data_IF_233330234817
#
_entry.id   IF_233330234817
#
_cell.length_a   1.000
_cell.length_b   1.000
_cell.length_c   1.000
_cell.angle_alpha   90.00
_cell.angle_beta   90.00
_cell.angle_gamma   90.00
#
_symmetry.space_group_name_H-M   'P 1'
#
loop_
_entity.id
_entity.type
_entity.pdbx_description
1 polymer ?
#
# COMPACT_ATOMS: atom_id res chain seq x y z
N UNK A 1 -15.80 23.03 11.05
CA UNK A 1 -14.64 23.93 11.19
C UNK A 1 -13.96 24.52 12.67
N UNK A 2 -15.19 24.50 13.39
CA UNK A 2 -14.94 24.49 15.02
C UNK A 2 -15.19 23.59 16.12
N UNK A 3 -14.14 23.28 16.39
CA UNK A 3 -13.21 22.17 17.17
C UNK A 3 -13.48 22.64 18.87
N UNK A 4 -13.87 21.94 20.06
CA UNK A 4 -13.55 22.68 21.13
C UNK A 4 -12.41 23.61 21.27
N UNK A 5 -12.79 23.96 22.06
CA UNK A 5 -11.69 25.65 22.33
C UNK A 5 -11.03 24.93 23.67
N UNK A 6 -9.82 25.66 24.16
CA UNK A 6 -9.34 25.39 25.50
C UNK A 6 -9.98 26.00 26.25
N UNK A 7 -10.44 25.06 27.68
CA UNK A 7 -11.52 25.44 28.66
C UNK A 7 -12.60 25.24 28.16
N UNK A 8 -13.41 24.70 27.04
CA UNK A 8 -14.41 23.64 26.80
C UNK A 8 -14.09 22.23 27.44
N UNK A 9 -15.34 22.03 28.10
CA UNK A 9 -15.38 20.22 29.30
C UNK A 9 -14.87 19.67 28.08
N UNK A 10 -14.98 19.44 26.66
CA UNK A 10 -14.45 17.86 25.91
C UNK A 10 -13.08 18.07 24.94
N UNK A 11 -12.62 19.49 25.22
CA UNK A 11 -11.10 19.67 24.85
C UNK A 11 -10.42 18.92 24.77
N UNK A 12 -9.84 18.11 26.19
CA UNK A 12 -8.76 17.49 26.36
C UNK A 12 -9.06 16.15 25.79
N UNK A 13 -10.40 15.48 25.84
CA UNK A 13 -10.51 14.27 25.61
C UNK A 13 -10.70 14.26 24.36
N UNK A 14 -11.19 15.36 23.07
CA UNK A 14 -11.17 15.91 21.84
C UNK A 14 -9.59 15.68 21.39
N UNK A 15 -8.61 16.53 22.32
CA UNK A 15 -7.69 16.79 21.47
C UNK A 15 -6.42 15.36 21.94
N UNK A 16 -7.13 14.55 23.06
CA UNK A 16 -6.28 13.17 23.39
C UNK A 16 -6.50 12.21 21.95
N UNK A 17 -7.66 12.55 21.55
CA UNK A 17 -8.16 11.43 20.22
C UNK A 17 -7.92 11.95 19.26
N UNK A 18 -7.91 12.66 18.77
CA UNK A 18 -7.10 13.65 17.71
C UNK A 18 -5.63 13.36 17.73
N UNK A 19 -5.44 13.35 18.25
CA UNK A 19 -3.77 13.20 18.47
C UNK A 19 -3.18 11.56 18.62
N UNK A 20 -3.94 10.85 19.36
CA UNK A 20 -4.01 9.60 19.04
C UNK A 20 -4.06 8.78 17.87
N UNK A 21 -5.10 9.19 17.10
CA UNK A 21 -5.31 8.91 15.68
C UNK A 21 -4.57 8.91 14.94
N UNK A 22 -4.32 10.43 14.54
CA UNK A 22 -2.66 10.92 14.23
C UNK A 22 -1.94 9.95 14.10
N UNK A 23 -1.56 9.81 15.50
CA UNK A 23 -0.24 9.45 15.23
C UNK A 23 -0.51 7.76 14.84
N UNK A 24 -1.57 7.17 15.31
CA UNK A 24 -1.67 5.98 14.61
C UNK A 24 -1.26 6.08 13.01
N UNK A 25 -2.25 6.44 12.65
CA UNK A 25 -1.95 6.78 11.00
C UNK A 25 -0.69 6.90 10.63
N UNK A 26 0.29 8.02 11.65
CA UNK A 26 1.76 7.77 10.91
C UNK A 26 2.35 6.43 11.69
N UNK A 27 2.31 6.03 12.49
CA UNK A 27 2.61 4.67 12.68
C UNK A 27 2.52 3.83 11.35
N UNK A 28 1.28 3.62 11.38
CA UNK A 28 0.69 2.52 10.33
C UNK A 28 1.38 3.02 8.74
N UNK A 29 1.32 4.49 8.43
CA UNK A 29 1.70 4.72 7.69
C UNK A 29 3.35 4.21 7.61
N UNK A 30 4.36 4.32 7.89
CA UNK A 30 5.86 3.89 7.89
C UNK A 30 5.47 2.57 8.10
N UNK A 31 5.13 1.95 8.82
CA UNK A 31 4.97 -0.15 8.70
C UNK A 31 5.26 -0.09 7.52
N UNK A 32 4.18 0.27 7.11
CA UNK A 32 3.58 -0.28 5.61
C UNK A 32 5.08 -0.35 4.70
N UNK A 33 5.30 1.95 4.32
CA UNK A 33 6.09 1.87 3.96
C UNK A 33 7.38 1.48 3.76
N UNK A 34 8.17 1.07 5.49
CA UNK A 34 8.98 0.36 5.42
C UNK A 34 8.75 -1.37 4.76
N UNK A 35 7.67 -1.56 4.89
CA UNK A 35 7.41 -2.82 4.74
C UNK A 35 7.59 -3.31 3.05
N UNK A 36 7.08 -2.23 2.07
CA UNK A 36 7.04 -2.47 0.46
C UNK A 36 8.68 -1.83 0.70
N UNK A 37 9.42 -1.09 0.93
CA UNK A 37 10.53 -0.96 0.78
C UNK A 37 11.71 -2.19 1.14
N UNK A 38 10.84 -3.33 1.57
CA UNK A 38 12.13 -4.22 1.61
C UNK A 38 12.23 -5.32 0.40
N UNK A 39 10.68 -5.15 0.17
CA UNK A 39 10.23 -6.05 -1.12
C UNK A 39 11.28 -5.67 -2.70
N UNK A 40 11.89 -6.84 -3.10
CA UNK A 40 12.25 -6.70 -4.45
C UNK A 40 11.65 -6.17 -5.01
N UNK A 41 12.83 -5.32 -5.94
CA UNK A 41 12.17 -4.25 -6.89
C UNK A 41 10.63 -3.26 -6.93
N UNK A 42 10.30 -3.32 -5.09
CA UNK A 42 10.05 -2.41 -4.98
C UNK A 42 10.58 -0.84 -4.68
N UNK A 43 9.76 0.45 -4.74
CA UNK A 43 10.09 1.52 -4.02
C UNK A 43 8.85 2.33 -3.72
N UNK A 44 8.85 2.61 -2.14
CA UNK A 44 7.77 3.56 -1.52
C UNK A 44 8.28 4.57 -1.30
N UNK A 45 7.75 6.18 -1.77
CA UNK A 45 7.96 7.16 -1.21
C UNK A 45 7.27 7.04 0.36
N UNK A 46 7.71 7.94 1.24
CA UNK A 46 7.26 8.48 1.97
C UNK A 46 5.42 9.21 2.14
N UNK A 47 4.75 8.85 2.93
CA UNK A 47 3.51 9.58 2.76
C UNK A 47 3.81 10.86 3.70
N UNK A 48 4.02 12.18 3.33
CA UNK A 48 3.73 13.16 3.80
C UNK A 48 2.00 13.22 4.77
N UNK A 49 1.42 12.88 4.12
CA UNK A 49 0.04 12.88 4.49
C UNK A 49 -0.94 12.07 3.88
N UNK A 50 -2.56 12.25 4.18
CA UNK A 50 -3.55 11.67 3.40
C UNK A 50 -3.35 10.13 3.95
N UNK A 51 -4.02 9.26 3.39
CA UNK A 51 -4.15 8.04 3.48
C UNK A 51 -3.98 6.59 2.86
N UNK A 52 -2.76 7.17 2.06
CA UNK A 52 -2.21 6.30 1.09
C UNK A 52 -0.85 6.08 0.93
N UNK A 53 -0.48 5.14 0.81
CA UNK A 53 0.70 4.71 -0.25
C UNK A 53 0.87 4.40 -1.57
N UNK A 54 1.97 4.38 -2.76
CA UNK A 54 1.48 4.87 -3.78
C UNK A 54 2.85 3.76 -4.36
N UNK A 55 3.51 2.57 -4.09
CA UNK A 55 4.53 1.93 -4.12
C UNK A 55 4.62 1.81 -5.94
N UNK A 56 5.95 2.08 -6.22
CA UNK A 56 6.39 1.67 -7.74
C UNK A 56 7.17 0.37 -7.56
N UNK A 57 6.40 -0.74 -8.68
CA UNK A 57 6.84 -1.97 -8.56
C UNK A 57 7.70 -2.04 -9.74
N UNK A 58 8.93 -2.71 -9.90
CA UNK A 58 9.74 -3.29 -11.36
C UNK A 58 9.61 -4.62 -11.68
N UNK A 59 8.19 -4.66 -12.29
CA UNK A 59 7.71 -6.27 -13.02
C UNK A 59 8.60 -6.62 -13.94
N UNK A 60 9.11 -8.28 -13.65
CA UNK A 60 9.90 -8.81 -14.71
C UNK A 60 9.31 -8.85 -15.96
N UNK A 61 9.72 -9.02 -17.21
CA UNK A 61 9.38 -9.04 -18.58
C UNK A 61 8.49 -10.28 -18.36
N UNK A 62 8.87 -11.49 -18.33
CA UNK A 62 8.00 -12.40 -18.73
C UNK A 62 6.82 -12.38 -17.46
N UNK A 63 6.31 -11.73 -16.44
CA UNK A 63 5.31 -10.77 -15.75
C UNK A 63 4.20 -10.11 -16.81
N UNK A 64 4.92 -9.10 -17.14
CA UNK A 64 4.95 -7.99 -18.98
C UNK A 64 3.68 -8.96 -19.52
N UNK A 65 4.80 -10.00 -20.03
CA UNK A 65 3.99 -10.83 -21.32
C UNK A 65 2.73 -11.21 -20.81
N UNK A 66 3.19 -12.18 -19.62
CA UNK A 66 1.79 -12.53 -19.59
C UNK A 66 0.81 -11.82 -18.99
N UNK A 67 0.81 -10.42 -18.22
CA UNK A 67 -0.24 -9.55 -17.93
C UNK A 67 -0.91 -9.25 -19.39
N UNK A 68 -0.17 -9.13 -20.61
CA UNK A 68 -0.29 -8.98 -22.39
C UNK A 68 -1.36 -9.95 -22.55
N UNK A 69 -0.42 -11.53 -22.50
CA UNK A 69 -0.69 -12.60 -22.87
C UNK A 69 -2.72 -12.78 -22.32
N UNK A 70 -3.01 -12.38 -20.92
CA UNK A 70 -4.00 -12.16 -20.19
C UNK A 70 -4.97 -10.76 -20.35
N UNK A 71 -4.80 -10.29 -21.70
CA UNK A 71 -5.26 -9.20 -21.98
C UNK A 71 -5.30 -7.94 -21.14
N UNK A 72 -4.47 -7.76 -20.34
CA UNK A 72 -4.92 -6.95 -18.63
C UNK A 72 -3.18 -6.17 -18.61
N UNK A 73 -3.63 -4.61 -18.07
CA UNK A 73 -2.44 -4.14 -17.60
C UNK A 73 -1.21 -4.80 -16.69
N UNK A 74 0.02 -4.72 -16.84
CA UNK A 74 0.78 -5.75 -16.03
C UNK A 74 0.63 -5.30 -14.44
N UNK A 75 0.41 -3.78 -14.27
CA UNK A 75 0.02 -3.46 -12.46
C UNK A 75 -1.47 -4.25 -11.95
N UNK A 76 -2.39 -4.06 -13.32
CA UNK A 76 -3.45 -4.97 -12.65
C UNK A 76 -3.45 -6.24 -12.62
N UNK A 77 -2.99 -7.05 -13.46
CA UNK A 77 -2.05 -8.66 -13.21
C UNK A 77 -1.49 -8.94 -11.66
N UNK A 78 -0.77 -8.24 -11.58
CA UNK A 78 -0.11 -7.78 -10.33
C UNK A 78 -0.99 -8.16 -8.96
N UNK A 79 -1.74 -6.91 -8.74
CA UNK A 79 -3.03 -6.65 -7.80
C UNK A 79 -3.84 -7.87 -7.93
N UNK A 80 -4.43 -8.48 -8.93
CA UNK A 80 -5.45 -9.42 -9.01
C UNK A 80 -4.64 -10.90 -8.48
N UNK A 81 -3.68 -10.92 -8.93
CA UNK A 81 -2.63 -12.38 -8.43
C UNK A 81 -2.34 -11.86 -6.88
N UNK A 82 -2.15 -10.65 -6.69
CA UNK A 82 -2.51 -10.35 -5.12
C UNK A 82 -3.71 -11.47 -4.18
N UNK A 83 -4.59 -10.43 -4.96
CA UNK A 83 -6.21 -10.86 -4.05
C UNK A 83 -6.05 -12.08 -4.05
N UNK A 84 -5.98 -13.24 -5.46
CA UNK A 84 -6.30 -14.48 -5.22
C UNK A 84 -5.52 -14.99 -4.63
N UNK A 85 -4.46 -14.76 -4.45
CA UNK A 85 -3.10 -15.72 -2.94
C UNK A 85 -3.37 -15.27 -1.54
N UNK A 86 -3.66 -14.18 -1.27
CA UNK A 86 -3.86 -13.03 0.13
C UNK A 86 -5.50 -12.72 0.35
N UNK A 87 -6.09 -12.98 -0.70
CA UNK A 87 -7.46 -11.91 0.07
C UNK A 87 -7.30 -10.10 0.33
N UNK A 88 -6.13 -9.92 -0.09
CA UNK A 88 -5.57 -8.60 -0.11
C UNK A 88 -5.97 -7.89 -1.60
N UNK A 89 -7.09 -6.75 -1.08
CA UNK A 89 -7.04 -5.98 -2.45
C UNK A 89 -6.52 -4.62 -2.26
N UNK A 90 -5.85 -4.21 -3.60
CA UNK A 90 -5.32 -2.95 -3.69
C UNK A 90 -5.52 -2.30 -4.98
N UNK A 91 -5.32 -1.18 -5.41
CA UNK A 91 -5.83 -0.66 -7.12
C UNK A 91 -4.73 -0.31 -7.46
N UNK A 92 -4.78 -1.17 -8.85
CA UNK A 92 -3.37 -0.84 -9.95
C UNK A 92 -3.72 0.94 -10.14
N UNK A 93 -1.96 0.63 -10.43
CA UNK A 93 -1.66 1.64 -10.97
C UNK A 93 -2.25 2.75 -12.15
N UNK A 94 -2.44 1.97 -13.39
CA UNK A 94 -3.53 2.18 -14.33
C UNK A 94 -4.55 2.86 -14.22
N UNK A 95 -5.21 2.68 -12.98
CA UNK A 95 -6.59 3.51 -13.05
C UNK A 95 -6.40 4.49 -12.83
N UNK A 96 -4.91 5.51 -12.29
CA UNK A 96 -4.62 6.77 -12.27
C UNK A 96 -3.97 7.67 -13.07
N UNK A 97 -3.68 6.55 -13.56
CA UNK A 97 -2.46 7.45 -14.69
C UNK A 97 -1.25 7.40 -14.45
N UNK A 98 -0.09 7.26 -14.95
CA UNK A 98 1.39 6.94 -14.44
C UNK A 98 2.09 6.83 -15.71
N UNK A 99 3.71 7.96 -15.24
CA UNK A 99 4.67 7.61 -16.34
C UNK A 99 4.41 6.01 -17.61
N UNK A 100 4.34 6.00 -18.44
CA UNK A 100 4.60 4.72 -19.72
C UNK A 100 5.64 3.96 -19.11
N UNK A 101 5.45 2.33 -19.23
CA UNK A 101 6.61 2.21 -18.65
C UNK A 101 7.02 1.69 -17.22
N UNK A 102 5.90 2.63 -16.05
CA UNK A 102 6.38 2.27 -14.98
C UNK A 102 4.91 1.63 -14.38
N UNK A 103 4.89 1.09 -12.86
CA UNK A 103 3.81 0.11 -12.63
C UNK A 103 3.76 0.18 -10.85
N UNK A 104 2.37 0.45 -10.92
CA UNK A 104 1.86 0.96 -9.48
C UNK A 104 1.17 0.55 -8.67
N UNK A 105 0.83 0.30 -7.69
CA UNK A 105 -0.26 0.44 -6.97
C UNK A 105 -0.53 1.03 -5.80
N UNK A 106 -1.76 0.88 -5.57
CA UNK A 106 -2.60 1.94 -4.06
C UNK A 106 -2.88 1.18 -3.05
N UNK A 107 -2.07 0.92 -2.05
CA UNK A 107 -2.43 0.89 -1.00
C UNK A 107 -2.73 2.17 0.16
N UNK A 108 -3.96 1.43 0.93
CA UNK A 108 -4.36 1.80 2.54
C UNK A 108 -3.60 2.00 3.49
N UNK A 109 -3.69 2.99 4.34
CA UNK A 109 -2.81 2.71 5.75
C UNK A 109 -4.01 2.38 7.10
N UNK A 110 -5.28 2.85 6.19
CA UNK A 110 -6.19 2.50 7.44
C UNK A 110 -6.71 1.08 8.01
N UNK A 111 -5.96 -0.08 7.62
CA UNK A 111 -6.40 -1.10 8.74
C UNK A 111 -5.63 -1.19 9.88
N UNK A 112 -6.46 -2.05 10.75
CA UNK A 112 -6.31 -1.92 12.59
C UNK A 112 -4.64 -1.88 12.67
N UNK A 113 -3.80 -0.96 13.57
CA UNK A 113 -2.18 -1.13 13.52
C UNK A 113 -2.45 -2.55 13.96
N UNK A 114 -2.76 -3.34 14.62
CA UNK A 114 -2.14 -4.55 15.03
C UNK A 114 -2.22 -5.51 13.63
N UNK A 115 -3.43 -5.13 12.98
CA UNK A 115 -2.85 -6.13 11.59
C UNK A 115 -2.10 -6.03 10.44
N UNK A 116 -1.79 -4.85 10.83
CA UNK A 116 -0.39 -4.01 9.59
C UNK A 116 0.64 -5.48 9.78
N UNK A 117 0.96 -5.99 10.22
CA UNK A 117 2.27 -6.92 10.37
C UNK A 117 1.97 -7.79 9.60
N UNK A 118 0.57 -8.78 9.83
CA UNK A 118 0.13 -9.62 9.37
C UNK A 118 -0.28 -9.56 7.47
N UNK A 119 -0.72 -8.34 6.85
CA UNK A 119 -0.69 -7.61 5.82
C UNK A 119 0.73 -7.73 5.46
N UNK A 120 1.57 -6.95 5.87
CA UNK A 120 3.09 -7.09 5.24
C UNK A 120 3.77 -8.40 5.16
N UNK A 121 3.27 -9.26 6.28
CA UNK A 121 3.71 -10.53 5.83
C UNK A 121 3.14 -11.11 4.81
N UNK A 122 1.97 -11.42 4.69
CA UNK A 122 0.86 -11.79 3.55
C UNK A 122 1.27 -11.76 2.09
N UNK A 123 1.59 -9.92 1.92
CA UNK A 123 2.32 -9.27 0.79
C UNK A 123 3.62 -10.13 0.72
N UNK A 124 4.29 -9.62 1.87
CA UNK A 124 5.96 -10.22 1.20
C UNK A 124 6.28 -11.89 0.94
N UNK A 125 5.49 -12.30 1.30
CA UNK A 125 5.43 -14.03 1.00
C UNK A 125 4.13 -14.28 -0.88
N UNK A 126 3.60 -13.38 -0.99
CA UNK A 126 3.27 -13.40 -2.02
C UNK A 126 4.03 -12.68 -2.85
N UNK A 127 4.69 -11.32 -2.92
CA UNK A 127 5.66 -11.00 -4.02
C UNK A 127 6.71 -11.63 -3.92
N UNK A 128 7.47 -12.46 -3.12
CA UNK A 128 8.60 -13.75 -3.10
C UNK A 128 8.09 -14.44 -4.74
N UNK A 129 6.66 -15.10 -3.92
CA UNK A 129 6.45 -16.25 -4.98
C UNK A 129 6.19 -15.41 -6.35
N UNK A 130 5.78 -14.46 -6.64
CA UNK A 130 5.69 -14.08 -8.12
C UNK A 130 6.94 -13.79 -8.32
N UNK A 131 7.77 -12.97 -8.00
CA UNK A 131 8.89 -13.00 -8.14
C UNK A 131 9.97 -14.36 -8.59
N UNK A 132 9.93 -15.26 -7.37
CA UNK A 132 10.20 -16.35 -8.28
C UNK A 132 9.81 -17.25 -9.70
N UNK A 133 8.53 -17.10 -9.53
CA UNK A 133 8.25 -17.09 -10.93
C UNK A 133 8.22 -16.79 -12.16
N UNK A 134 8.33 -15.48 -12.06
CA UNK A 134 8.74 -14.33 -12.93
C UNK A 134 9.71 -13.78 -13.58
N UNK A 135 10.77 -14.25 -12.60
CA UNK A 135 12.27 -13.63 -12.53
C UNK A 135 13.31 -14.39 -14.00
N UNK A 136 13.81 -13.92 -14.70
CA UNK A 136 14.46 -14.51 -15.81
C UNK A 136 15.46 -15.26 -15.61
#
# INVERSE_FOLDING_TARGET
MSPPKVGDESYESFMAEKENILSSLARRAKILEDGFNKLEGVTCNQAEGAMYLFPQIRLPQKAIKAAEAANTAPDAFYCKRLLNATGVVVVPGSGFGQVPGTWHFRCTILPQEEKIPAIVSRFTEFHEKFMNEFRD
#
